data_IF_998280299862
#
_entry.id   IF_998280299862
#
_cell.length_a   1.000
_cell.length_b   1.000
_cell.length_c   1.000
_cell.angle_alpha   90.00
_cell.angle_beta   90.00
_cell.angle_gamma   90.00
#
_symmetry.space_group_name_H-M   'P 1'
#
loop_
_entity.id
_entity.type
_entity.pdbx_description
1 polymer ?
#
# COMPACT_ATOMS: atom_id res chain seq x y z
N UNK A 1 -34.55 11.86 28.57
CA UNK A 1 -33.30 11.96 28.47
C UNK A 1 -32.49 11.04 28.19
N UNK A 2 -32.84 9.93 29.32
CA UNK A 2 -32.08 8.10 28.90
C UNK A 2 -31.85 7.53 26.83
N UNK A 3 -33.39 7.61 26.82
CA UNK A 3 -33.43 7.45 25.75
C UNK A 3 -32.34 8.21 24.32
N UNK A 4 -31.86 9.07 24.42
CA UNK A 4 -31.45 10.18 23.74
C UNK A 4 -29.96 9.95 23.72
N UNK A 5 -29.30 9.68 25.16
CA UNK A 5 -27.84 9.58 25.57
C UNK A 5 -27.46 8.11 24.89
N UNK A 6 -28.50 6.93 24.97
CA UNK A 6 -28.39 5.68 24.91
C UNK A 6 -28.62 5.25 22.79
N UNK A 7 -29.09 6.33 22.32
CA UNK A 7 -28.87 6.58 20.88
C UNK A 7 -27.04 7.10 20.29
N UNK A 8 -27.08 8.22 20.87
CA UNK A 8 -25.78 8.70 20.67
C UNK A 8 -24.91 8.03 21.26
N UNK A 9 -25.02 7.16 22.31
CA UNK A 9 -23.80 5.59 22.41
C UNK A 9 -23.80 4.90 21.16
N UNK A 10 -24.69 4.29 20.81
CA UNK A 10 -24.52 3.24 19.85
C UNK A 10 -24.53 4.39 18.35
N UNK A 11 -24.49 5.53 18.02
CA UNK A 11 -24.64 6.47 16.64
C UNK A 11 -22.46 6.02 17.11
N UNK A 12 -22.10 6.82 18.11
CA UNK A 12 -20.56 6.66 18.46
C UNK A 12 -20.26 5.04 18.06
N UNK A 13 -20.68 4.27 18.53
CA UNK A 13 -19.54 2.82 18.51
C UNK A 13 -19.51 2.47 17.13
N UNK A 14 -21.01 2.71 16.38
CA UNK A 14 -20.90 2.10 15.14
C UNK A 14 -20.27 3.08 13.84
N UNK A 15 -20.07 4.16 14.07
CA UNK A 15 -19.04 5.50 13.92
C UNK A 15 -17.40 4.62 13.51
N UNK A 16 -17.49 4.56 15.00
CA UNK A 16 -15.89 3.74 15.25
C UNK A 16 -15.59 2.54 14.93
N UNK A 17 -16.56 1.67 14.77
CA UNK A 17 -16.53 0.36 13.98
C UNK A 17 -16.35 0.71 12.07
N UNK A 18 -16.88 1.50 11.93
CA UNK A 18 -16.74 2.05 10.49
C UNK A 18 -15.27 2.50 10.11
N UNK A 19 -14.83 3.37 11.11
CA UNK A 19 -14.03 3.39 10.66
C UNK A 19 -12.46 3.20 11.23
N UNK A 20 -12.32 2.09 11.76
CA UNK A 20 -11.35 1.18 12.22
C UNK A 20 -11.52 -0.02 10.86
N UNK A 21 -12.83 -0.27 10.59
CA UNK A 21 -12.76 -0.88 9.26
C UNK A 21 -12.28 -0.78 7.91
N UNK A 22 -12.40 0.88 7.71
CA UNK A 22 -11.88 1.46 6.94
C UNK A 22 -10.82 1.70 6.68
N UNK A 23 -10.03 1.68 8.06
CA UNK A 23 -8.27 2.27 8.35
C UNK A 23 -7.22 0.98 7.81
N UNK A 24 -7.97 -0.63 8.51
CA UNK A 24 -7.30 -1.90 8.13
C UNK A 24 -7.70 -2.21 6.78
N UNK A 25 -8.72 -1.72 6.26
CA UNK A 25 -8.75 -2.13 4.62
C UNK A 25 -7.74 -1.53 3.98
N UNK A 26 -7.75 -0.03 4.32
CA UNK A 26 -6.09 0.76 3.65
C UNK A 26 -4.98 0.14 3.91
N UNK A 27 -4.22 0.20 5.17
CA UNK A 27 -3.12 -0.76 5.27
C UNK A 27 -3.40 -2.00 5.15
N UNK A 28 -4.03 -2.86 4.82
CA UNK A 28 -3.63 -4.61 4.40
C UNK A 28 -3.76 -4.27 2.68
N UNK A 29 -4.04 -3.26 1.86
CA UNK A 29 -3.72 -3.24 0.50
C UNK A 29 -2.26 -2.53 0.89
N UNK A 30 -2.25 -1.81 1.63
CA UNK A 30 -0.78 -1.15 1.42
C UNK A 30 0.59 -1.63 1.62
N UNK A 31 0.23 -2.93 2.44
CA UNK A 31 1.03 -4.20 2.69
C UNK A 31 1.45 -5.27 2.22
N UNK A 32 0.07 -5.25 0.93
CA UNK A 32 -0.05 -6.42 -0.20
C UNK A 32 0.72 -5.84 -1.37
N UNK A 33 0.28 -4.49 -1.21
CA UNK A 33 1.25 -4.02 -2.90
C UNK A 33 2.94 -4.00 -2.28
N UNK A 34 3.18 -3.35 -1.47
CA UNK A 34 4.40 -3.49 -0.95
C UNK A 34 4.62 -5.21 -1.17
N UNK A 35 4.58 -6.01 -0.54
CA UNK A 35 4.69 -7.36 -0.66
C UNK A 35 4.89 -8.09 -2.49
N UNK A 36 3.79 -7.48 -3.12
CA UNK A 36 3.70 -8.00 -4.66
C UNK A 36 4.99 -7.34 -4.88
N UNK A 37 5.17 -6.26 -5.21
CA UNK A 37 6.24 -5.26 -5.70
C UNK A 37 8.00 -6.05 -5.48
N UNK A 38 7.75 -6.15 -3.70
CA UNK A 38 8.89 -7.01 -3.34
C UNK A 38 9.23 -8.12 -3.88
N UNK A 39 8.39 -9.19 -3.93
CA UNK A 39 8.31 -10.14 -4.43
C UNK A 39 8.79 -10.18 -5.63
N UNK A 40 8.00 -9.53 -6.71
CA UNK A 40 8.58 -9.70 -8.23
C UNK A 40 10.08 -9.21 -8.52
N UNK A 41 10.42 -8.09 -7.52
CA UNK A 41 11.79 -7.61 -7.31
C UNK A 41 12.64 -8.58 -7.24
N UNK A 42 12.73 -8.73 -6.41
CA UNK A 42 13.37 -10.45 -6.10
C UNK A 42 13.46 -11.66 -6.53
N UNK A 43 12.53 -11.94 -7.40
CA UNK A 43 12.48 -13.10 -7.97
C UNK A 43 12.90 -13.20 -9.39
N UNK A 44 13.04 -11.62 -9.70
CA UNK A 44 13.45 -11.31 -11.46
C UNK A 44 15.02 -10.54 -11.23
N UNK A 45 15.32 -10.37 -10.10
CA UNK A 45 16.46 -9.95 -10.16
C UNK A 45 17.51 -9.88 -9.17
N UNK A 46 16.99 -10.87 -8.11
CA UNK A 46 17.34 -10.91 -6.94
C UNK A 46 18.24 -9.78 -5.90
N UNK A 47 19.63 -10.44 -5.01
CA UNK A 47 19.64 -9.29 -4.16
C UNK A 47 20.11 -7.78 -4.37
N UNK A 48 20.52 -7.65 -6.44
CA UNK A 48 20.56 -6.21 -7.02
C UNK A 48 19.71 -5.74 -6.96
N UNK A 49 18.13 -6.11 -6.65
CA UNK A 49 16.98 -5.52 -6.15
C UNK A 49 16.68 -5.02 -4.32
N UNK A 50 17.66 -5.25 -4.14
CA UNK A 50 17.35 -5.41 -2.50
C UNK A 50 17.28 -3.69 -2.25
N UNK A 51 18.01 -2.61 -2.38
CA UNK A 51 18.27 -0.98 -2.62
C UNK A 51 16.60 -0.34 -3.48
N UNK A 52 15.72 -1.01 -4.32
CA UNK A 52 14.62 -0.55 -4.69
C UNK A 52 13.77 -1.50 -4.18
N UNK A 53 13.80 -2.30 -3.16
CA UNK A 53 12.42 -3.07 -2.11
C UNK A 53 12.55 -2.34 -1.05
N UNK A 54 13.92 -1.70 -0.44
CA UNK A 54 14.16 -0.67 0.48
C UNK A 54 13.62 0.33 0.30
N UNK A 55 13.14 1.14 -1.08
CA UNK A 55 12.77 2.29 -1.63
C UNK A 55 10.88 2.16 -1.67
N UNK A 56 10.72 1.24 -2.55
CA UNK A 56 9.23 0.52 -2.24
C UNK A 56 8.69 0.99 -0.95
N UNK A 57 9.48 0.14 0.29
CA UNK A 57 9.11 -0.06 1.43
C UNK A 57 8.90 1.20 2.33
N UNK A 58 8.98 2.40 1.94
CA UNK A 58 9.06 3.79 2.12
C UNK A 58 7.84 4.69 1.30
N UNK A 59 7.20 4.07 0.43
CA UNK A 59 5.96 4.31 -0.29
C UNK A 59 4.83 4.26 0.56
N UNK A 60 4.26 4.96 1.37
CA UNK A 60 2.95 4.82 2.12
C UNK A 60 1.48 5.01 0.83
N UNK A 61 1.70 5.71 -0.05
CA UNK A 61 0.55 6.20 -0.92
C UNK A 61 0.23 4.71 -2.04
N UNK A 62 -0.83 4.50 -1.79
CA UNK A 62 -1.68 2.84 -2.44
C UNK A 62 -1.74 3.14 -4.23
N UNK A 63 -1.95 4.92 -4.02
CA UNK A 63 -1.81 4.82 -5.61
C UNK A 63 -1.01 5.18 -6.13
N UNK A 64 0.29 5.61 -5.88
CA UNK A 64 1.49 5.13 -5.89
C UNK A 64 2.49 3.78 -6.47
N UNK A 65 2.18 2.85 -4.99
CA UNK A 65 2.27 1.46 -5.26
C UNK A 65 1.06 1.00 -6.12
N UNK A 66 -0.10 1.18 -6.52
CA UNK A 66 -0.81 0.68 -7.75
C UNK A 66 -0.33 0.60 -9.23
N UNK A 67 0.31 2.23 -9.21
CA UNK A 67 1.10 2.58 -10.78
C UNK A 67 2.27 1.88 -10.76
N UNK A 68 2.86 1.55 -9.80
CA UNK A 68 4.28 0.31 -9.92
C UNK A 68 3.68 -0.99 -10.30
N UNK A 69 2.98 -0.99 -9.21
CA UNK A 69 2.50 -2.46 -9.86
C UNK A 69 1.81 -2.85 -11.11
N UNK A 70 1.44 -1.75 -12.03
CA UNK A 70 0.54 -1.68 -13.35
C UNK A 70 1.68 -1.78 -14.85
N UNK A 71 3.09 -1.33 -13.92
CA UNK A 71 4.16 -1.38 -14.64
C UNK A 71 5.11 -2.10 -14.37
N UNK A 72 5.48 -2.40 -13.66
CA UNK A 72 6.63 -2.92 -13.17
C UNK A 72 6.73 -4.60 -13.85
N UNK A 73 5.60 -5.38 -14.44
CA UNK A 73 5.96 -6.37 -14.87
C UNK A 73 6.38 -6.09 -16.43
N UNK A 74 5.91 -5.14 -16.59
CA UNK A 74 6.71 -4.43 -18.38
C UNK A 74 8.15 -4.69 -18.32
N UNK A 75 8.59 -4.93 -17.32
CA UNK A 75 10.20 -3.77 -17.48
C UNK A 75 11.18 -5.25 -17.94
N UNK A 76 12.18 -5.07 -18.57
CA UNK A 76 13.21 -6.13 -18.76
C UNK A 76 14.72 -5.58 -18.05
N UNK A 77 14.46 -4.75 -16.94
CA UNK A 77 16.16 -4.29 -16.26
C UNK A 77 15.47 -3.46 -14.75
N UNK A 78 16.65 -3.82 -14.37
CA UNK A 78 16.78 -3.27 -13.07
C UNK A 78 16.92 -2.05 -13.18
N UNK A 79 17.59 -1.00 -14.13
CA UNK A 79 17.26 -0.06 -14.34
C UNK A 79 15.84 0.65 -14.95
N UNK A 80 15.74 -0.03 -15.57
CA UNK A 80 14.21 0.13 -16.22
C UNK A 80 12.98 0.45 -14.74
N UNK A 81 12.87 -1.21 -14.29
CA UNK A 81 12.25 -1.21 -12.39
C UNK A 81 12.62 0.17 -11.70
N UNK A 82 13.63 0.63 -11.97
CA UNK A 82 14.26 1.69 -10.88
C UNK A 82 13.42 2.73 -11.85
N UNK A 83 13.42 3.32 -12.75
CA UNK A 83 13.01 4.46 -13.58
C UNK A 83 11.06 4.57 -13.30
N UNK A 84 10.92 3.09 -13.10
CA UNK A 84 9.54 3.04 -12.89
C UNK A 84 8.91 3.40 -11.27
N UNK A 85 9.83 3.24 -10.50
CA UNK A 85 9.92 3.10 -9.24
C UNK A 85 9.92 4.65 -8.92
N UNK A 86 11.21 5.27 -9.42
CA UNK A 86 11.41 6.61 -9.25
C UNK A 86 10.24 7.38 -10.06
N UNK A 87 9.51 6.87 -11.31
CA UNK A 87 8.68 7.75 -11.59
C UNK A 87 7.66 8.01 -10.96
N UNK A 88 6.94 6.90 -10.25
CA UNK A 88 6.00 7.10 -9.57
C UNK A 88 5.88 7.89 -7.94
N UNK A 89 6.93 8.03 -8.11
CA UNK A 89 7.66 8.25 -6.19
C UNK A 89 8.10 9.91 -6.66
N UNK A 90 7.62 10.36 -7.78
CA UNK A 90 7.93 12.03 -8.04
C UNK A 90 6.46 12.66 -7.24
#
# INVERSE_FOLDING_TARGET
>A
MIEKAKRDEVSALAGARAEGKAEGKVEGKAEMAHEAICKYLDARFGEASQSLQKKVKRIDDLGILGEIINKIYMVNSLEEARAVIDAAAK
#
